data_IF_606266232781
#
_entry.id   IF_606266232781
#
_cell.length_a   1.000
_cell.length_b   1.000
_cell.length_c   1.000
_cell.angle_alpha   90.00
_cell.angle_beta   90.00
_cell.angle_gamma   90.00
#
_symmetry.space_group_name_H-M   'P 1'
#
loop_
_entity.id
_entity.type
_entity.pdbx_description
1 polymer ?
#
# COMPACT_ATOMS: atom_id res chain seq x y z
N UNK A 1 -32.30 3.38 1.50
CA UNK A 1 -31.94 3.62 0.19
C UNK A 1 -30.69 3.65 0.52
N UNK A 2 -30.00 2.40 -0.48
CA UNK A 2 -28.42 2.60 -0.56
C UNK A 2 -27.65 3.60 -1.72
N UNK A 3 -26.70 4.11 -0.99
CA UNK A 3 -25.97 5.48 -1.80
C UNK A 3 -25.37 5.13 -3.18
N UNK A 4 -25.88 5.83 -4.24
CA UNK A 4 -25.24 5.29 -5.39
C UNK A 4 -23.65 4.85 -5.07
N UNK A 5 -23.10 4.04 -6.20
CA UNK A 5 -21.63 3.81 -5.92
C UNK A 5 -21.63 3.12 -4.25
N UNK A 6 -22.39 2.70 -3.63
CA UNK A 6 -22.26 1.98 -2.57
C UNK A 6 -22.18 0.24 -2.59
N UNK A 7 -20.84 -0.19 -1.95
CA UNK A 7 -20.80 -1.75 -2.10
C UNK A 7 -21.82 -2.12 -2.34
N UNK A 8 -22.84 -1.93 -1.17
CA UNK A 8 -23.89 -2.56 -1.17
C UNK A 8 -25.28 -2.60 -2.03
N UNK A 9 -25.10 -1.74 -3.11
CA UNK A 9 -26.25 -1.32 -3.95
C UNK A 9 -25.99 -2.28 -5.34
N UNK A 10 -24.89 -2.81 -5.40
CA UNK A 10 -25.13 -3.67 -7.09
C UNK A 10 -25.09 -5.62 -5.94
N UNK A 11 -25.73 -5.78 -6.76
CA UNK A 11 -25.53 -7.16 -6.65
C UNK A 11 -24.83 -7.73 -7.83
N UNK A 12 -23.15 -8.64 -7.12
CA UNK A 12 -22.58 -9.21 -8.04
C UNK A 12 -22.46 -10.54 -8.58
N UNK A 13 -22.30 -11.30 -9.36
CA UNK A 13 -22.43 -12.55 -9.91
C UNK A 13 -21.22 -12.99 -9.46
N UNK A 14 -21.49 -14.16 -8.71
CA UNK A 14 -20.28 -15.33 -7.91
C UNK A 14 -19.46 -15.26 -8.47
N UNK A 15 -18.76 -15.14 -10.22
CA UNK A 15 -16.96 -14.81 -11.01
C UNK A 15 -16.76 -13.65 -9.96
N UNK A 16 -17.86 -12.59 -10.54
CA UNK A 16 -17.25 -10.91 -10.18
C UNK A 16 -16.62 -11.18 -8.41
N UNK A 17 -17.50 -11.63 -7.63
CA UNK A 17 -17.26 -11.43 -6.28
C UNK A 17 -15.87 -12.09 -6.26
N UNK A 18 -15.52 -13.43 -6.49
CA UNK A 18 -14.12 -14.05 -6.11
C UNK A 18 -13.35 -12.89 -7.20
N UNK A 19 -13.36 -12.81 -8.12
CA UNK A 19 -12.50 -11.53 -8.52
C UNK A 19 -12.39 -10.56 -7.80
N UNK A 20 -13.08 -9.49 -7.63
CA UNK A 20 -12.88 -8.59 -6.28
C UNK A 20 -12.30 -9.08 -5.23
N UNK A 21 -12.72 -10.06 -4.62
CA UNK A 21 -11.90 -10.59 -3.32
C UNK A 21 -10.19 -10.69 -3.74
N UNK A 22 -9.98 -11.32 -4.67
CA UNK A 22 -8.74 -11.61 -4.71
C UNK A 22 -7.99 -10.16 -5.08
N UNK A 23 -8.16 -9.43 -6.18
CA UNK A 23 -7.70 -8.15 -6.40
C UNK A 23 -7.84 -7.09 -5.00
N UNK A 24 -9.01 -7.13 -4.34
CA UNK A 24 -8.78 -6.30 -3.40
C UNK A 24 -7.73 -6.99 -1.91
N UNK A 25 -7.45 -8.48 -1.78
CA UNK A 25 -6.32 -9.09 -1.01
C UNK A 25 -4.80 -8.75 -1.74
N UNK A 26 -5.13 -8.64 -3.01
CA UNK A 26 -3.68 -8.43 -3.94
C UNK A 26 -3.32 -6.72 -3.66
N UNK A 27 -4.58 -6.07 -3.78
CA UNK A 27 -3.80 -4.74 -3.00
C UNK A 27 -3.37 -4.06 -2.16
N UNK A 28 -4.33 -4.84 -1.10
CA UNK A 28 -3.73 -4.73 0.17
C UNK A 28 -2.88 -5.22 1.16
N UNK A 29 -2.36 -5.87 0.03
CA UNK A 29 -0.78 -6.64 0.33
C UNK A 29 -0.02 -5.82 0.08
N UNK A 30 0.23 -5.20 -1.33
CA UNK A 30 1.10 -4.91 -2.16
C UNK A 30 1.38 -3.23 -1.54
N UNK A 31 0.49 -2.33 -0.92
CA UNK A 31 0.54 -1.38 0.06
C UNK A 31 1.51 -1.50 1.31
N UNK A 32 1.24 -2.96 1.78
CA UNK A 32 1.75 -3.48 3.32
C UNK A 32 3.23 -3.70 2.94
N UNK A 33 3.48 -4.12 1.77
CA UNK A 33 4.78 -5.25 1.07
C UNK A 33 5.42 -3.91 1.01
N UNK A 34 5.60 -2.98 0.64
CA UNK A 34 6.46 -1.81 0.21
C UNK A 34 7.12 -1.29 1.41
N UNK A 35 6.14 -1.10 2.23
CA UNK A 35 6.95 -0.73 3.73
C UNK A 35 7.93 -1.71 4.23
N UNK A 36 7.09 -3.13 4.28
CA UNK A 36 7.74 -4.04 4.93
C UNK A 36 9.20 -4.29 4.35
N UNK A 37 9.45 -3.83 2.66
CA UNK A 37 10.53 -4.09 2.49
C UNK A 37 11.60 -3.17 3.14
N UNK A 38 11.49 -2.00 2.69
CA UNK A 38 11.85 -1.15 3.89
C UNK A 38 12.78 -1.38 4.81
N UNK A 39 11.75 -1.76 5.34
CA UNK A 39 11.96 -2.01 7.06
C UNK A 39 12.76 -3.11 7.33
N UNK A 40 12.08 -4.53 6.39
CA UNK A 40 12.65 -5.94 6.17
C UNK A 40 14.24 -5.53 5.81
N UNK A 41 14.88 -4.42 5.32
CA UNK A 41 16.28 -4.24 4.71
C UNK A 41 16.80 -2.76 5.55
N UNK A 42 16.19 -2.32 6.69
CA UNK A 42 16.27 -1.13 7.04
C UNK A 42 18.57 -0.58 7.72
N UNK A 43 18.58 -1.95 7.90
CA UNK A 43 20.27 -2.25 8.21
C UNK A 43 21.31 -1.76 7.04
N UNK A 44 20.92 -2.95 6.12
CA UNK A 44 21.37 -2.41 4.59
C UNK A 44 21.10 -1.23 3.91
N UNK A 45 19.72 -0.44 4.42
CA UNK A 45 19.84 0.98 3.39
C UNK A 45 20.78 2.25 4.83
N UNK A 46 20.88 1.84 5.77
CA UNK A 46 21.08 2.42 6.88
C UNK A 46 22.77 2.37 6.41
N UNK A 47 23.83 1.32 5.90
CA UNK A 47 25.00 1.30 5.67
C UNK A 47 25.26 1.87 4.54
N UNK A 48 24.46 1.92 3.02
CA UNK A 48 24.51 2.53 2.09
C UNK A 48 24.64 4.02 2.20
N UNK A 49 23.83 4.59 2.58
CA UNK A 49 24.04 5.79 3.09
C UNK A 49 24.40 6.41 3.93
N UNK A 50 25.35 5.85 4.97
CA UNK A 50 25.77 6.13 6.11
C UNK A 50 25.03 6.46 7.19
N UNK A 51 24.03 6.22 7.26
CA UNK A 51 22.64 6.77 8.24
C UNK A 51 23.21 6.53 10.13
N UNK A 52 22.46 7.37 10.78
CA UNK A 52 22.37 6.75 12.05
C UNK A 52 21.24 6.22 11.91
N UNK A 53 21.28 5.19 13.19
CA UNK A 53 19.99 4.04 13.69
C UNK A 53 18.43 5.40 13.59
N UNK A 54 18.89 6.25 14.29
CA UNK A 54 17.75 7.39 14.06
C UNK A 54 17.43 7.75 12.69
N UNK A 55 18.01 8.24 12.19
CA UNK A 55 17.71 8.75 10.35
C UNK A 55 17.49 7.65 10.03
N UNK A 56 17.72 5.62 9.97
CA UNK A 56 16.77 5.55 8.81
C UNK A 56 15.78 5.13 9.21
N UNK A 57 15.43 5.00 10.79
CA UNK A 57 14.49 5.10 11.80
C UNK A 57 13.18 5.61 10.41
N UNK A 58 13.28 7.24 10.75
CA UNK A 58 12.44 8.06 9.61
C UNK A 58 12.65 7.73 8.39
N UNK A 59 12.64 6.62 7.31
CA UNK A 59 12.19 6.33 6.02
C UNK A 59 11.01 5.21 6.36
N UNK A 60 10.71 4.32 6.85
CA UNK A 60 9.50 3.37 7.07
C UNK A 60 8.73 4.55 8.07
N UNK A 61 9.43 5.34 9.14
CA UNK A 61 8.38 6.14 9.79
C UNK A 61 7.36 7.25 8.90
N UNK A 62 7.73 8.06 7.91
CA UNK A 62 7.42 8.99 6.98
C UNK A 62 6.48 8.48 6.00
N UNK A 63 6.60 7.12 5.57
CA UNK A 63 5.82 6.55 4.83
C UNK A 63 4.93 6.16 6.19
N UNK A 64 4.38 6.29 6.76
CA UNK A 64 3.17 5.42 7.84
C UNK A 64 2.60 7.01 8.08
N UNK A 65 3.59 8.06 8.78
CA UNK A 65 2.85 9.05 9.25
C UNK A 65 2.03 9.59 7.56
N UNK A 66 2.54 9.63 6.51
CA UNK A 66 1.79 10.31 5.65
C UNK A 66 1.10 9.60 5.18
N UNK A 67 0.66 8.14 5.29
CA UNK A 67 -0.20 7.56 4.83
C UNK A 67 -1.58 7.76 5.75
N UNK A 68 -0.98 7.12 7.00
CA UNK A 68 -1.98 7.66 8.19
C UNK A 68 -2.75 9.20 7.81
N UNK A 69 -2.32 10.39 7.72
CA UNK A 69 -2.73 11.81 7.68
C UNK A 69 -3.51 11.19 6.02
N UNK A 70 -2.69 10.81 4.74
CA UNK A 70 -3.51 10.67 3.89
C UNK A 70 -5.15 10.22 4.07
N UNK A 71 -5.45 9.06 4.76
CA UNK A 71 -6.50 8.86 5.42
C UNK A 71 -7.43 9.21 6.16
N UNK A 72 -6.87 10.73 7.04
CA UNK A 72 -7.68 11.46 7.29
C UNK A 72 -8.58 12.39 6.11
N UNK A 73 -7.21 12.62 4.88
CA UNK A 73 -8.17 13.24 3.88
C UNK A 73 -9.03 12.84 2.87
N UNK A 74 -8.72 11.61 3.13
CA UNK A 74 -9.38 10.44 1.94
C UNK A 74 -10.63 10.38 1.82
N UNK A 75 -11.50 10.38 3.51
CA UNK A 75 -12.54 10.72 3.72
C UNK A 75 -13.60 11.56 2.40
N UNK A 76 -13.15 12.51 2.98
CA UNK A 76 -13.46 13.74 1.93
C UNK A 76 -13.45 14.09 0.61
N UNK A 77 -12.03 13.83 0.30
CA UNK A 77 -11.94 13.44 -1.39
C UNK A 77 -12.86 12.61 -2.01
N UNK A 78 -12.71 10.77 -1.26
CA UNK A 78 -13.90 10.19 -2.19
C UNK A 78 -15.16 10.44 -1.65
N UNK A 79 -15.75 11.71 -1.00
CA UNK A 79 -17.08 12.14 -1.64
C UNK A 79 -17.23 12.87 -2.44
N UNK A 80 -15.81 13.90 -2.77
CA UNK A 80 -16.30 14.98 -3.65
C UNK A 80 -15.74 14.58 -5.07
N UNK A 81 -14.75 13.49 -5.21
CA UNK A 81 -14.07 12.80 -6.46
C UNK A 81 -15.12 11.62 -7.05
N UNK A 82 -15.05 10.81 -6.18
CA UNK A 82 -15.41 9.53 -6.31
C UNK A 82 -14.60 8.92 -5.84
N UNK A 83 -15.16 7.03 -5.31
CA UNK A 83 -13.56 6.38 -4.85
C UNK A 83 -12.80 6.20 -6.30
N UNK A 84 -13.15 5.66 -7.43
CA UNK A 84 -12.56 5.58 -8.97
C UNK A 84 -11.79 6.18 -8.70
N UNK A 85 -12.19 7.85 -9.27
CA UNK A 85 -11.05 8.89 -9.62
C UNK A 85 -9.86 8.99 -8.78
N UNK A 86 -10.33 9.14 -7.52
CA UNK A 86 -9.41 8.97 -6.53
C UNK A 86 -8.30 7.83 -6.40
N UNK A 87 -8.56 6.73 -6.36
CA UNK A 87 -7.84 5.10 -6.68
C UNK A 87 -6.95 5.57 -7.86
N UNK A 88 -7.80 5.56 -8.96
CA UNK A 88 -6.88 5.52 -10.27
C UNK A 88 -5.68 6.76 -9.95
N UNK A 89 -6.00 7.80 -9.53
CA UNK A 89 -4.75 8.93 -9.36
C UNK A 89 -3.70 8.81 -8.42
N UNK A 90 -4.26 8.04 -7.64
CA UNK A 90 -3.56 6.95 -6.28
C UNK A 90 -2.30 6.12 -6.53
N UNK A 91 -3.04 4.97 -7.58
CA UNK A 91 -2.35 4.10 -8.05
C UNK A 91 -1.67 4.64 -8.97
N UNK A 92 -1.45 5.36 -9.92
CA UNK A 92 -0.48 6.22 -10.75
C UNK A 92 0.44 6.88 -10.02
N UNK A 93 0.08 7.58 -9.13
CA UNK A 93 1.52 8.58 -8.15
C UNK A 93 2.12 7.13 -7.58
N UNK A 94 1.55 6.28 -7.20
CA UNK A 94 2.33 4.74 -6.39
C UNK A 94 3.21 4.26 -7.86
N UNK A 95 2.55 3.92 -8.23
CA UNK A 95 3.57 3.45 -9.32
C UNK A 95 4.54 4.44 -9.37
N UNK A 96 4.25 5.53 -10.11
CA UNK A 96 5.18 6.60 -10.45
C UNK A 96 6.19 7.03 -9.48
N UNK A 97 6.19 6.90 -8.11
CA UNK A 97 7.33 6.81 -6.99
C UNK A 97 7.64 5.98 -6.69
N UNK A 98 7.26 4.51 -7.19
CA UNK A 98 7.96 3.06 -7.07
C UNK A 98 9.18 3.25 -7.96
N UNK A 99 8.98 3.58 -9.71
CA UNK A 99 10.10 4.07 -10.75
C UNK A 99 10.83 5.15 -9.91
N UNK A 100 10.38 5.97 -9.24
CA UNK A 100 11.50 7.24 -8.95
C UNK A 100 12.79 6.62 -7.75
N UNK A 101 12.12 5.73 -7.19
CA UNK A 101 12.86 5.16 -6.05
C UNK A 101 14.36 4.60 -6.65
N UNK A 102 13.58 4.16 -7.84
CA UNK A 102 14.90 3.17 -8.40
C UNK A 102 16.15 3.88 -8.94
N UNK A 103 16.08 5.39 -8.44
CA UNK A 103 16.88 6.58 -9.72
C UNK A 103 17.10 7.63 -8.01
N UNK A 104 16.86 7.39 -6.96
CA UNK A 104 17.04 7.62 -5.42
C UNK A 104 18.40 7.49 -5.09
N UNK A 105 19.21 8.11 -5.38
CA UNK A 105 20.67 8.23 -4.57
C UNK A 105 20.78 8.71 -3.42
N UNK A 106 20.21 9.49 -2.40
CA UNK A 106 20.32 10.54 -1.43
C UNK A 106 19.52 10.03 -0.43
N UNK A 107 19.36 10.46 0.61
CA UNK A 107 19.18 9.91 2.64
C UNK A 107 17.45 10.94 2.01
N UNK A 108 18.01 12.20 1.32
CA UNK A 108 16.54 12.95 1.32
C UNK A 108 15.51 12.61 0.21
N UNK A 109 15.85 12.43 -0.60
CA UNK A 109 15.18 12.19 -1.95
C UNK A 109 14.25 10.98 -1.40
N UNK A 110 15.24 9.77 -0.70
CA UNK A 110 14.28 8.62 -0.66
C UNK A 110 13.46 9.23 0.81
N UNK A 111 13.58 10.04 1.90
CA UNK A 111 12.39 10.11 2.24
C UNK A 111 11.42 11.42 2.03
N UNK A 112 11.55 11.90 0.92
CA UNK A 112 10.26 12.31 0.03
C UNK A 112 9.69 11.37 -0.37
N UNK A 113 10.74 10.52 -1.54
CA UNK A 113 9.94 9.70 -2.06
C UNK A 113 9.04 8.60 -0.89
N UNK A 114 9.32 8.63 0.48
CA UNK A 114 8.69 7.82 0.87
C UNK A 114 7.49 8.63 1.68
N UNK A 115 7.21 9.93 1.70
CA UNK A 115 6.08 10.55 2.16
C UNK A 115 5.16 10.36 0.73
N UNK A 116 5.42 10.63 -0.50
CA UNK A 116 4.85 10.22 -1.38
C UNK A 116 4.06 9.23 -1.76
N UNK A 117 4.96 7.84 -1.53
CA UNK A 117 4.44 6.80 -1.49
C UNK A 117 3.68 6.32 -0.35
N UNK A 118 3.53 7.13 0.60
CA UNK A 118 2.72 6.59 1.75
C UNK A 118 1.25 7.71 1.96
N UNK A 119 1.46 8.83 1.37
CA UNK A 119 0.07 9.55 0.43
C UNK A 119 -0.40 8.70 -0.51
N UNK A 120 0.57 7.83 -1.29
CA UNK A 120 -0.14 7.27 -2.80
C UNK A 120 -0.66 6.19 -2.49
N UNK A 121 -0.16 5.15 -1.37
CA UNK A 121 -0.75 4.46 -0.66
C UNK A 121 -2.03 4.07 0.06
N UNK A 122 -2.73 5.36 0.67
CA UNK A 122 -3.69 5.04 1.60
C UNK A 122 -5.20 4.67 0.50
N UNK A 123 -4.99 5.67 -0.68
CA UNK A 123 -5.78 5.41 -1.76
C UNK A 123 -5.94 3.48 -1.55
N UNK A 124 -5.01 3.20 -2.14
CA UNK A 124 -4.78 1.60 -2.48
C UNK A 124 -5.05 0.60 -1.29
N UNK A 125 -4.77 0.86 0.04
CA UNK A 125 -5.39 0.01 1.02
C UNK A 125 -6.99 0.18 1.54
N UNK A 126 -7.45 1.28 1.06
CA UNK A 126 -8.88 2.11 0.87
C UNK A 126 -9.96 0.90 -0.20
N UNK A 127 -8.58 1.08 -1.50
CA UNK A 127 -9.48 0.33 -2.24
C UNK A 127 -9.40 -1.32 -2.02
N UNK A 128 -8.24 -1.93 -1.81
CA UNK A 128 -8.29 -3.00 -1.28
C UNK A 128 -9.18 -3.95 -0.38
N UNK A 129 -9.66 -2.93 0.77
CA UNK A 129 -10.75 -3.22 1.75
C UNK A 129 -12.61 -3.16 1.08
N UNK A 130 -12.24 -1.82 0.05
CA UNK A 130 -13.91 -1.71 -0.80
C UNK A 130 -13.87 -3.01 -1.37
N UNK A 131 -13.10 -3.67 -2.48
CA UNK A 131 -13.18 -4.67 -3.04
C UNK A 131 -13.36 -6.05 -2.35
N UNK A 132 -12.66 -6.58 -1.22
CA UNK A 132 -12.69 -7.37 -0.52
C UNK A 132 -13.92 -7.62 -0.12
N UNK A 133 -14.52 -6.13 0.48
CA UNK A 133 -16.11 -6.35 1.51
C UNK A 133 -17.03 -6.44 0.41
N UNK A 134 -16.73 -5.81 -0.97
CA UNK A 134 -17.75 -6.85 -2.18
C UNK A 134 -18.05 -7.86 -2.44
N UNK A 135 -16.96 -8.82 -2.26
CA UNK A 135 -17.13 -10.25 -2.52
C UNK A 135 -18.17 -10.88 -1.15
N UNK A 136 -18.53 -9.83 -0.33
CA UNK A 136 -19.69 -11.11 0.81
C UNK A 136 -20.37 -9.90 0.47
N UNK A 137 -21.75 -11.32 0.77
CA UNK A 137 -23.04 -10.31 1.27
C UNK A 137 -23.45 -9.64 1.97
N UNK A 138 -23.97 -8.48 2.41
CA UNK A 138 -24.25 -7.11 2.97
C UNK A 138 -24.38 -7.64 4.12
N UNK A 139 -24.75 -8.86 4.87
CA UNK A 139 -24.70 -9.05 5.98
C UNK A 139 -23.15 -9.47 6.74
N UNK A 140 -22.72 -10.01 5.61
CA UNK A 140 -21.64 -10.67 6.11
C UNK A 140 -20.03 -9.51 5.92
N UNK A 141 -20.69 -8.31 5.56
CA UNK A 141 -19.81 -7.42 4.73
C UNK A 141 -18.85 -7.14 5.77
N UNK A 142 -18.76 -7.19 7.49
CA UNK A 142 -17.49 -6.62 7.76
C UNK A 142 -16.32 -7.86 8.03
N UNK A 143 -16.79 -9.22 7.20
CA UNK A 143 -15.87 -10.51 7.16
C UNK A 143 -14.69 -10.06 6.22
N UNK A 144 -15.25 -8.94 5.48
CA UNK A 144 -14.48 -8.93 3.89
C UNK A 144 -13.25 -7.93 4.78
N UNK A 145 -13.74 -7.05 5.55
CA UNK A 145 -12.94 -5.52 6.40
C UNK A 145 -11.83 -6.20 7.45
N UNK A 146 -12.06 -7.55 8.02
CA UNK A 146 -11.63 -8.54 8.84
C UNK A 146 -10.64 -8.98 8.39
N UNK A 147 -11.07 -9.90 7.37
CA UNK A 147 -10.09 -10.31 6.08
C UNK A 147 -8.92 -9.22 5.28
N UNK A 148 -9.45 -7.85 4.93
CA UNK A 148 -8.87 -7.63 4.13
C UNK A 148 -7.26 -7.25 5.06
N UNK A 149 -7.75 -6.27 6.51
CA UNK A 149 -6.79 -6.18 7.79
C UNK A 149 -6.02 -7.15 7.79
N UNK A 150 -6.46 -8.37 8.19
CA UNK A 150 -5.41 -9.55 8.17
C UNK A 150 -5.00 -9.44 7.10
N UNK A 151 -5.04 -9.79 5.72
CA UNK A 151 -4.00 -9.49 4.80
C UNK A 151 -3.29 -8.82 4.55
N UNK A 152 -3.29 -7.78 4.78
CA UNK A 152 -2.60 -6.31 5.41
C UNK A 152 -1.62 -6.26 5.44
N UNK A 153 -1.70 -7.13 6.98
CA UNK A 153 -0.64 -7.50 7.67
C UNK A 153 0.13 -8.33 7.51
N UNK A 154 -0.28 -9.25 6.50
CA UNK A 154 1.00 -10.04 6.12
C UNK A 154 2.17 -9.52 5.06
N UNK A 155 1.98 -8.48 4.71
CA UNK A 155 3.17 -7.96 3.94
C UNK A 155 4.13 -7.73 4.76
N UNK A 156 4.36 -7.19 5.76
CA UNK A 156 5.24 -6.83 6.67
C UNK A 156 5.78 -8.63 6.85
N UNK A 157 5.48 -9.39 7.37
CA UNK A 157 6.13 -10.81 7.16
C UNK A 157 6.58 -11.32 6.40
N UNK A 158 6.09 -10.48 4.73
CA UNK A 158 6.60 -11.74 3.30
C UNK A 158 7.68 -10.98 3.30
N UNK A 159 7.27 -9.49 3.33
CA UNK A 159 8.74 -9.07 2.94
C UNK A 159 9.68 -9.08 4.00
N UNK A 160 10.22 -9.63 4.98
CA UNK A 160 11.22 -10.59 5.18
C UNK A 160 11.51 -11.70 5.04
N UNK A 161 10.32 -12.42 4.55
CA UNK A 161 10.62 -14.10 3.68
C UNK A 161 11.40 -13.79 2.71
N UNK A 162 10.70 -12.87 2.16
CA UNK A 162 10.87 -12.29 0.35
C UNK A 162 12.07 -11.83 -0.22
N UNK A 163 12.82 -10.92 1.19
CA UNK A 163 13.74 -9.77 0.82
C UNK A 163 14.88 -10.65 0.82
N UNK A 164 15.87 -11.30 1.36
CA UNK A 164 16.48 -12.33 1.16
C UNK A 164 16.89 -13.29 0.05
N UNK A 165 16.18 -13.37 -0.69
CA UNK A 165 15.46 -13.66 -2.41
C UNK A 165 16.13 -12.57 -3.34
N UNK A 166 15.82 -11.43 -2.94
CA UNK A 166 15.55 -10.65 -3.89
C UNK A 166 16.89 -9.66 -4.10
N UNK A 167 17.46 -8.91 -2.73
CA UNK A 167 18.41 -8.54 -2.33
C UNK A 167 19.65 -9.68 -2.26
N UNK A 168 20.35 -9.68 -3.83
CA UNK A 168 22.23 -9.78 -3.87
C UNK A 168 22.94 -8.98 -3.00
N UNK A 169 24.07 -9.03 -2.87
CA UNK A 169 25.03 -8.45 -1.89
C UNK A 169 24.93 -7.42 -2.26
N UNK A 170 24.86 -6.57 -3.65
CA UNK A 170 25.59 -5.47 -4.39
C UNK A 170 24.18 -3.79 -4.46
N UNK A 171 22.76 -4.53 -4.57
CA UNK A 171 22.07 -3.40 -4.30
C UNK A 171 20.96 -3.13 -3.50
N UNK A 172 20.16 -2.46 -3.20
CA UNK A 172 18.82 -2.63 -2.27
C UNK A 172 17.81 -1.99 -3.13
N UNK A 173 18.07 -1.67 -4.57
CA UNK A 173 17.50 -1.20 -5.26
C UNK A 173 16.55 -1.98 -5.83
N UNK A 174 17.03 -2.95 -6.35
CA UNK A 174 16.62 -4.18 -6.84
C UNK A 174 15.07 -4.54 -5.94
N UNK A 175 14.79 -4.15 -5.01
CA UNK A 175 13.41 -4.47 -4.31
C UNK A 175 12.45 -3.11 -4.59
N UNK A 176 12.67 -2.53 -5.51
CA UNK A 176 12.17 -1.58 -6.00
C UNK A 176 11.28 -2.09 -7.44
N UNK A 177 12.22 -2.69 -7.70
CA UNK A 177 12.25 -3.12 -8.96
C UNK A 177 11.29 -4.54 -9.10
N UNK A 178 10.80 -5.49 -7.78
CA UNK A 178 10.31 -6.12 -7.41
C UNK A 178 8.77 -5.41 -7.20
N UNK A 179 8.84 -4.54 -6.57
CA UNK A 179 7.30 -4.12 -6.31
C UNK A 179 6.45 -3.79 -7.83
#
# INVERSE_FOLDING_TARGET
>A
PTLPGSPAAIAHSVPKRFLYFFIGLFVAISASLSNGFITANLPLIQGEYGLTPSEAAWLPAAYVMANVSSNLILFKARQQYGLRVFSEIGLVIFIAVLVLHIFVHTYEMALFARVVAGLAGAPLSSLGMYYTMQAFKKADMAKGIYIAFGFQQLGVPLAWIISPFLVSTDSWSVLYTFE
#
